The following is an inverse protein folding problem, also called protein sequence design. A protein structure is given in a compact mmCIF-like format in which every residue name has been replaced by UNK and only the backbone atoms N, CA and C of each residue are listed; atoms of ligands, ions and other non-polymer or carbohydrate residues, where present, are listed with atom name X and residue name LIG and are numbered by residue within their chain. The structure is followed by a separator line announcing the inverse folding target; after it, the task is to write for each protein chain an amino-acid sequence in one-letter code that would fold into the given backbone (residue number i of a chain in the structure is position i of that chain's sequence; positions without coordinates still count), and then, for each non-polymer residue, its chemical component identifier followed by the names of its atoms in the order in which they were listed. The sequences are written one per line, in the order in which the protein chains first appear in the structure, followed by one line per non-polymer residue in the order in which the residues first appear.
data_IF_009223750528
#
_entry.id   IF_009223750528
#
_cell.length_a   1.000
_cell.length_b   1.000
_cell.length_c   1.000
_cell.angle_alpha   90.00
_cell.angle_beta   90.00
_cell.angle_gamma   90.00
#
_symmetry.space_group_name_H-M   'P 1'
#
loop_
_entity.id
_entity.type
_entity.pdbx_description
1 polymer ?
#
# COMPACT_ATOMS: atom_id res chain seq x y z
N UNK A 1 -9.38 24.23 1.81
CA UNK A 1 -9.81 22.91 2.36
C UNK A 1 -8.40 21.90 2.66
N UNK A 2 -8.36 21.99 4.17
CA UNK A 2 -6.81 21.67 4.62
C UNK A 2 -6.81 20.18 4.31
N UNK A 3 -5.75 19.53 3.35
CA UNK A 3 -5.76 18.34 3.15
C UNK A 3 -4.67 18.09 4.71
N UNK A 4 -5.81 17.11 5.61
CA UNK A 4 -4.75 16.59 6.38
C UNK A 4 -3.46 15.73 6.22
N UNK A 5 -2.57 16.02 6.77
CA UNK A 5 -1.80 14.57 6.46
C UNK A 5 -1.83 13.44 6.75
N UNK A 6 -2.00 12.30 6.06
CA UNK A 6 -2.36 11.11 6.36
C UNK A 6 -0.96 10.13 6.56
N UNK A 7 -0.76 9.32 7.48
CA UNK A 7 0.36 8.55 7.85
C UNK A 7 -0.20 7.91 7.75
N UNK A 8 0.86 6.54 7.00
CA UNK A 8 0.58 5.59 6.37
C UNK A 8 2.07 4.31 7.15
N UNK A 9 1.13 3.07 8.12
CA UNK A 9 2.12 2.49 8.64
C UNK A 9 1.46 1.16 8.36
N UNK A 10 2.92 0.38 8.21
CA UNK A 10 3.41 -1.09 8.12
C UNK A 10 2.97 -1.51 9.64
N UNK A 11 1.40 -2.72 9.74
CA UNK A 11 1.47 -3.28 10.89
C UNK A 11 1.77 -4.88 11.01
N UNK A 12 3.26 -4.88 11.38
CA UNK A 12 3.61 -6.29 11.42
C UNK A 12 2.84 -7.23 11.99
N UNK A 13 1.51 -7.54 12.22
CA UNK A 13 0.70 -8.31 12.61
C UNK A 13 0.28 -9.66 12.30
N UNK A 14 1.38 -10.76 12.31
CA UNK A 14 1.51 -11.92 12.19
C UNK A 14 1.09 -12.39 10.62
N UNK A 15 0.46 -12.17 9.77
CA UNK A 15 0.17 -12.78 8.73
C UNK A 15 -0.40 -12.15 7.19
N UNK A 16 0.31 -11.81 6.52
CA UNK A 16 0.43 -10.97 5.28
C UNK A 16 0.76 -8.98 5.30
N UNK A 17 0.60 -8.60 4.68
CA UNK A 17 1.62 -7.45 4.51
C UNK A 17 -0.21 -6.11 4.93
N UNK A 18 -0.17 -5.52 5.82
CA UNK A 18 -1.60 -4.93 6.30
C UNK A 18 -0.42 -3.48 6.03
N UNK A 19 -1.22 -2.20 4.82
CA UNK A 19 -0.71 -1.06 4.88
C UNK A 19 -2.12 -0.34 5.20
N UNK A 20 -1.85 0.91 7.01
CA UNK A 20 -2.98 1.46 7.53
C UNK A 20 -3.00 2.43 7.32
N UNK A 21 -4.03 3.19 6.86
CA UNK A 21 -3.76 4.64 6.64
C UNK A 21 -4.24 5.28 8.01
N UNK A 22 -3.71 6.50 8.08
CA UNK A 22 -4.18 7.30 9.83
C UNK A 22 -4.66 8.63 9.42
N UNK A 23 -5.72 9.07 10.37
CA UNK A 23 -5.83 10.46 10.43
C UNK A 23 -4.79 11.23 11.75
N UNK A 24 -4.00 12.38 10.93
CA UNK A 24 -2.55 12.87 11.79
C UNK A 24 -3.66 13.70 12.84
N UNK A 25 -4.48 14.05 12.70
CA UNK A 25 -5.57 14.73 14.04
C UNK A 25 -5.84 14.17 15.26
N UNK A 26 -6.02 13.02 15.05
CA UNK A 26 -6.66 11.82 15.87
C UNK A 26 -5.81 10.61 15.43
N UNK A 27 -5.35 10.19 16.19
CA UNK A 27 -4.54 8.91 15.72
C UNK A 27 -5.61 7.87 15.69
N UNK A 28 -6.35 7.21 14.75
CA UNK A 28 -7.12 6.32 14.46
C UNK A 28 -6.82 5.76 13.03
N UNK A 29 -6.97 4.59 12.60
CA UNK A 29 -7.01 4.00 11.78
C UNK A 29 -7.83 4.01 10.79
N UNK A 30 -8.24 4.58 9.81
CA UNK A 30 -9.48 4.97 8.73
C UNK A 30 -9.71 4.13 7.28
N UNK A 31 -8.61 3.68 7.30
CA UNK A 31 -8.36 2.23 6.32
C UNK A 31 -7.06 1.24 6.42
N UNK A 32 -7.39 0.08 5.97
CA UNK A 32 -6.29 -0.79 5.28
C UNK A 32 -6.46 -1.31 4.09
N UNK A 33 -4.94 -1.73 3.50
CA UNK A 33 -5.18 -2.89 2.32
C UNK A 33 -3.93 -3.67 2.81
N UNK A 34 -4.34 -5.00 2.33
CA UNK A 34 -3.76 -5.81 2.46
C UNK A 34 -2.70 -6.76 1.56
N UNK A 35 -1.79 -6.23 1.41
CA UNK A 35 -0.81 -6.29 0.46
C UNK A 35 -0.70 -8.26 -0.03
N UNK A 36 -0.03 -8.87 -1.00
CA UNK A 36 -0.11 -10.24 -1.06
C UNK A 36 1.24 -10.94 -0.66
N UNK A 37 2.11 -9.93 -0.24
CA UNK A 37 3.29 -10.86 0.57
C UNK A 37 3.73 -9.85 1.46
N UNK A 38 4.90 -9.61 1.94
CA UNK A 38 5.53 -8.55 3.06
C UNK A 38 6.05 -7.37 2.68
N UNK A 39 5.08 -6.73 3.04
CA UNK A 39 4.89 -5.14 3.25
C UNK A 39 6.40 -5.03 3.87
N UNK A 40 7.45 -4.73 3.57
CA UNK A 40 9.13 -3.79 3.76
C UNK A 40 9.10 -2.47 3.93
N UNK A 41 8.29 -1.59 3.09
CA UNK A 41 8.53 -0.03 3.14
C UNK A 41 7.24 0.30 2.15
N UNK A 42 7.28 1.51 2.82
CA UNK A 42 5.74 2.48 2.43
C UNK A 42 6.21 4.37 1.90
N UNK A 43 6.09 4.57 0.99
CA UNK A 43 6.34 5.80 0.05
C UNK A 43 4.87 6.38 -0.21
N UNK A 44 4.52 8.00 0.26
CA UNK A 44 3.14 8.18 -0.50
C UNK A 44 3.90 9.36 -1.14
N UNK A 45 3.26 9.91 -2.50
CA UNK A 45 3.28 10.54 -3.22
C UNK A 45 1.84 11.48 -3.88
N UNK A 46 1.54 12.06 -3.20
CA UNK A 46 -0.04 12.64 -3.57
C UNK A 46 -0.91 11.89 -3.02
N UNK A 47 -2.06 11.07 -4.32
CA UNK A 47 -2.81 10.21 -4.01
C UNK A 47 -2.48 8.73 -4.11
N UNK A 48 -1.23 8.56 -3.85
CA UNK A 48 -0.54 7.39 -3.82
C UNK A 48 0.08 6.83 -3.11
N UNK A 49 0.23 5.55 -2.69
CA UNK A 49 1.09 4.52 -1.59
C UNK A 49 1.62 3.71 -2.39
N UNK A 50 2.90 3.83 -2.15
CA UNK A 50 4.18 2.58 -3.41
C UNK A 50 4.66 1.52 -1.93
N UNK A 51 4.62 0.51 -1.85
CA UNK A 51 4.43 -0.73 -1.27
C UNK A 51 5.46 -1.56 -1.61
N UNK A 52 6.92 -1.56 -1.07
CA UNK A 52 8.01 -2.45 -1.83
C UNK A 52 7.32 -3.85 -0.75
N UNK A 53 6.61 -4.83 -1.43
CA UNK A 53 6.20 -6.13 -0.86
C UNK A 53 6.77 -7.54 -0.93
N UNK A 54 7.70 -6.85 -0.99
CA UNK A 54 8.87 -8.51 -0.80
C UNK A 54 8.45 -8.95 -2.27
N UNK A 55 8.31 -10.17 -2.03
CA UNK A 55 8.41 -10.94 -3.23
C UNK A 55 7.39 -10.61 -4.26
N UNK A 56 6.46 -10.30 -4.34
CA UNK A 56 5.18 -9.33 -4.77
C UNK A 56 5.66 -8.83 -5.55
N UNK A 57 6.86 -7.97 -5.13
CA UNK A 57 7.14 -6.86 -5.85
C UNK A 57 6.93 -5.74 -5.28
N UNK A 58 6.80 -4.06 -6.18
CA UNK A 58 5.96 -3.35 -5.67
C UNK A 58 4.35 -3.16 -6.42
N UNK A 59 3.81 -2.75 -4.84
CA UNK A 59 2.56 -2.31 -5.20
C UNK A 59 2.03 -1.07 -5.76
N UNK A 60 1.15 -0.23 -5.97
CA UNK A 60 0.48 1.11 -6.63
C UNK A 60 -0.68 1.08 -5.34
N UNK A 61 -0.83 1.47 -4.66
CA UNK A 61 -2.29 1.51 -3.93
C UNK A 61 -2.65 3.15 -3.71
N UNK A 62 -4.09 3.23 -4.50
CA UNK A 62 -4.46 4.61 -4.14
C UNK A 62 -5.41 4.81 -3.05
N UNK A 63 -5.01 5.95 -2.43
CA UNK A 63 -5.20 6.01 -0.97
C UNK A 63 -5.75 7.56 -1.09
N UNK A 64 -6.72 8.06 -2.36
CA UNK A 64 -7.42 9.05 -2.45
C UNK A 64 -8.95 9.01 -1.76
N UNK A 65 -9.35 7.74 -1.01
CA UNK A 65 -10.22 7.96 -0.37
C UNK A 65 -9.18 6.76 0.81
N UNK A 66 -8.91 7.48 1.86
CA UNK A 66 -8.53 6.29 2.98
C UNK A 66 -9.00 5.45 3.51
N UNK A 67 -10.73 5.41 3.80
CA UNK A 67 -11.72 4.81 3.86
C UNK A 67 -11.53 3.14 2.83
N UNK A 68 -10.98 3.45 1.62
CA UNK A 68 -11.38 2.67 1.17
C UNK A 68 -10.16 2.29 -0.08
N UNK A 69 -8.99 2.02 0.33
CA UNK A 69 -7.57 2.41 -0.33
C UNK A 69 -7.75 0.56 -1.59
N UNK A 70 -7.13 1.40 -2.75
CA UNK A 70 -7.72 0.49 -3.54
C UNK A 70 -6.42 0.22 -4.88
N UNK A 71 -5.55 -1.28 -4.75
CA UNK A 71 -4.81 -1.40 -5.92
C UNK A 71 -4.95 -1.23 -7.17
N UNK A 72 -3.88 -0.09 -7.85
CA UNK A 72 -4.33 -0.28 -9.09
C UNK A 72 -3.48 0.20 -10.20
N UNK A 73 -2.38 -0.98 -9.66
CA UNK A 73 -1.46 -1.37 -10.16
C UNK A 73 0.13 -1.69 -9.16
N UNK A 74 1.11 -3.48 -10.02
CA UNK A 74 2.08 -3.69 -9.16
C UNK A 74 2.97 -4.02 -10.21
N UNK A 75 4.21 -3.90 -9.78
CA UNK A 75 5.56 -4.30 -10.61
C UNK A 75 6.22 -5.37 -10.02
N UNK A 76 6.16 -6.71 -10.41
CA UNK A 76 6.64 -7.95 -9.49
C UNK A 76 8.27 -8.45 -9.90
N UNK A 77 8.83 -8.73 -8.59
CA UNK A 77 9.80 -7.75 -8.50
C UNK A 77 11.11 -9.34 -8.82
N UNK A 78 10.25 -10.74 -9.29
CA UNK A 78 11.09 -11.55 -10.35
C UNK A 78 10.19 -11.54 -11.43
N UNK A 79 10.52 -10.82 -12.25
CA UNK A 79 10.43 -11.23 -13.76
C UNK A 79 9.12 -11.86 -14.25
N UNK A 80 8.46 -11.42 -15.12
CA UNK A 80 7.88 -11.86 -16.44
C UNK A 80 8.20 -13.21 -16.72
N UNK A 81 8.54 -14.39 -16.07
CA UNK A 81 9.69 -15.51 -16.17
C UNK A 81 8.65 -16.65 -17.26
N UNK A 82 7.20 -16.73 -17.41
CA UNK A 82 6.73 -17.42 -18.05
C UNK A 82 5.32 -16.50 -18.47
N UNK A 83 5.35 -15.86 -19.02
CA UNK A 83 4.31 -14.88 -19.99
C UNK A 83 4.54 -14.16 -20.95
N UNK A 84 4.89 -14.76 -22.12
CA UNK A 84 4.53 -14.65 -23.43
C UNK A 84 2.93 -14.63 -23.07
N UNK A 85 2.31 -13.98 -23.16
CA UNK A 85 0.85 -13.64 -23.95
C UNK A 85 0.82 -12.54 -24.68
N UNK A 86 0.51 -12.98 -25.73
CA UNK A 86 0.68 -11.80 -26.84
C UNK A 86 -1.29 -11.20 -26.72
#
# INVERSE_FOLDING_TARGET
MSKKPLVLTIALLGLCGIVQAQDSSNVRTVGYYDTPGYARGVAVSGSYAYVADGDSGLRIIDISDPSSPTEIGYYRSWIQRYAIRC
#
